data_IF_593298747978
#
_entry.id   IF_593298747978
#
_cell.length_a   1.000
_cell.length_b   1.000
_cell.length_c   1.000
_cell.angle_alpha   90.00
_cell.angle_beta   90.00
_cell.angle_gamma   90.00
#
_symmetry.space_group_name_H-M   'P 1'
#
loop_
_entity.id
_entity.type
_entity.pdbx_description
1 polymer ?
#
# COMPACT_ATOMS: atom_id res chain seq x y z
N UNK A 1 12.63 3.05 15.51
CA UNK A 1 13.20 1.91 14.96
C UNK A 1 12.47 1.25 13.90
N UNK A 2 13.01 1.23 12.70
CA UNK A 2 12.34 1.11 11.45
C UNK A 2 11.50 -0.59 11.49
N UNK A 3 10.54 -0.61 11.23
CA UNK A 3 9.93 -1.95 10.55
C UNK A 3 9.87 -2.46 9.01
N UNK A 4 10.76 -3.23 8.69
CA UNK A 4 11.30 -4.00 7.70
C UNK A 4 10.03 -4.32 6.99
N UNK A 5 9.02 -4.92 8.01
CA UNK A 5 7.86 -5.88 7.56
C UNK A 5 6.92 -4.67 6.93
N UNK A 6 7.17 -3.62 7.00
CA UNK A 6 6.18 -2.77 6.59
C UNK A 6 6.12 -2.07 4.87
N UNK A 7 6.00 -2.40 4.25
CA UNK A 7 6.12 -1.58 2.78
C UNK A 7 5.92 -0.28 2.63
N UNK A 8 5.59 0.15 3.49
CA UNK A 8 5.64 2.09 3.41
C UNK A 8 5.53 2.70 5.14
N UNK A 9 5.91 3.42 5.40
CA UNK A 9 6.33 4.21 6.37
C UNK A 9 5.07 5.07 6.43
N UNK A 10 4.73 5.71 7.63
CA UNK A 10 4.20 7.14 8.32
C UNK A 10 4.70 8.42 6.97
N UNK A 11 6.42 8.26 7.40
CA UNK A 11 6.61 9.16 6.77
C UNK A 11 6.66 9.35 5.31
N UNK A 12 6.80 8.30 4.89
CA UNK A 12 7.00 8.03 3.40
C UNK A 12 5.19 8.77 2.59
N UNK A 13 4.75 8.58 3.73
CA UNK A 13 2.82 8.87 3.49
C UNK A 13 2.96 9.89 3.32
N UNK A 14 3.50 10.40 4.42
CA UNK A 14 3.21 12.10 4.42
C UNK A 14 3.35 12.70 3.35
N UNK A 15 5.02 12.37 3.02
CA UNK A 15 5.83 12.88 2.12
C UNK A 15 4.66 13.02 0.46
N UNK A 16 4.40 11.86 0.37
CA UNK A 16 3.64 11.81 -1.10
C UNK A 16 2.45 12.11 -0.94
N UNK A 17 1.41 12.64 0.14
CA UNK A 17 0.03 13.19 0.41
C UNK A 17 0.59 14.51 0.23
N UNK A 18 1.42 15.29 0.53
CA UNK A 18 2.17 16.26 0.35
C UNK A 18 1.60 17.07 1.79
N UNK A 19 1.63 16.19 3.09
CA UNK A 19 1.15 17.04 4.10
C UNK A 19 2.82 17.06 5.38
N UNK A 20 2.31 18.47 5.43
CA UNK A 20 4.17 19.14 5.88
C UNK A 20 3.92 18.88 8.04
N UNK A 21 2.44 18.69 8.42
CA UNK A 21 2.42 18.42 9.39
C UNK A 21 1.66 17.20 9.82
N UNK A 22 1.91 16.59 11.33
CA UNK A 22 1.37 15.79 12.09
C UNK A 22 0.49 15.85 13.29
N UNK A 23 0.14 15.19 13.34
CA UNK A 23 -0.64 15.07 14.78
C UNK A 23 -1.12 13.43 14.76
N UNK A 24 -1.77 13.46 16.18
CA UNK A 24 -2.13 11.80 16.55
C UNK A 24 -3.37 11.44 15.53
N UNK A 25 -4.02 12.19 15.46
CA UNK A 25 -5.03 12.20 15.03
C UNK A 25 -4.66 11.38 12.99
N UNK A 26 -3.92 12.58 12.38
CA UNK A 26 -3.43 12.41 11.25
C UNK A 26 -2.50 10.79 10.76
N UNK A 27 -1.78 10.91 12.03
CA UNK A 27 -0.53 9.40 12.21
C UNK A 27 -1.42 8.23 12.57
N UNK A 28 -2.80 8.21 13.48
CA UNK A 28 -3.78 7.28 13.47
C UNK A 28 -3.78 6.72 12.00
N UNK A 29 -4.75 7.78 11.51
CA UNK A 29 -5.69 7.57 10.33
C UNK A 29 -4.61 6.86 9.44
N UNK A 30 -3.27 7.33 9.39
CA UNK A 30 -2.33 6.80 7.86
C UNK A 30 -1.71 5.64 8.72
N UNK A 31 -1.12 4.92 9.90
CA UNK A 31 -1.37 3.81 10.21
C UNK A 31 -2.18 2.88 9.62
N UNK A 32 -3.74 3.04 10.09
CA UNK A 32 -4.44 1.89 10.12
C UNK A 32 -4.60 1.81 8.33
N UNK A 33 -4.62 3.01 7.58
CA UNK A 33 -4.52 3.18 5.92
C UNK A 33 -3.27 1.91 5.38
N UNK A 34 -2.09 2.11 6.07
CA UNK A 34 -1.00 1.56 5.63
C UNK A 34 -1.79 -0.29 6.17
N UNK A 35 -1.82 -0.40 7.24
CA UNK A 35 -2.59 -1.69 7.34
C UNK A 35 -3.47 -2.11 6.64
N UNK A 36 -4.20 -1.39 5.60
CA UNK A 36 -5.22 -1.95 4.83
C UNK A 36 -4.79 -2.20 3.95
N UNK A 37 -3.77 -1.62 3.29
CA UNK A 37 -2.96 -1.42 1.82
C UNK A 37 -2.72 -2.59 2.24
N UNK A 38 -1.59 -2.79 3.48
CA UNK A 38 -0.85 -4.15 3.35
C UNK A 38 -1.76 -5.77 3.27
N UNK A 39 -2.37 -5.50 3.67
CA UNK A 39 -3.45 -6.68 4.00
C UNK A 39 -4.19 -6.42 2.31
N UNK A 40 -4.03 -5.43 1.84
CA UNK A 40 -4.91 -5.83 0.24
C UNK A 40 -3.97 -6.57 -0.54
N UNK A 41 -2.45 -6.39 -0.29
CA UNK A 41 -1.93 -6.41 -1.41
C UNK A 41 -1.07 -7.62 -1.23
N UNK A 42 -1.15 -8.34 0.45
CA UNK A 42 -1.28 -9.54 0.22
C UNK A 42 -2.08 -10.62 0.15
N UNK A 43 -3.45 -10.12 -0.74
CA UNK A 43 -4.65 -10.57 -1.25
C UNK A 43 -4.33 -10.33 -2.53
N UNK A 44 -3.57 -9.49 -2.68
CA UNK A 44 -3.64 -9.17 -4.43
C UNK A 44 -2.62 -9.83 -4.96
N UNK A 45 -1.57 -9.90 -4.25
CA UNK A 45 -0.18 -11.03 -4.71
C UNK A 45 0.22 -11.89 -4.14
N UNK A 46 0.35 -12.13 -2.90
CA UNK A 46 0.64 -12.67 -2.35
C UNK A 46 1.17 -12.42 -0.94
N UNK A 47 1.11 -13.53 0.22
CA UNK A 47 1.34 -13.07 1.60
C UNK A 47 2.95 -13.37 1.79
N UNK A 48 3.84 -13.42 0.56
CA UNK A 48 5.38 -12.67 1.05
C UNK A 48 5.88 -12.05 0.18
N UNK A 49 4.64 -11.11 -0.32
CA UNK A 49 5.02 -10.09 -1.69
C UNK A 49 6.51 -9.14 -1.22
N UNK A 50 7.14 -8.73 -2.02
CA UNK A 50 8.29 -8.22 -1.70
C UNK A 50 7.90 -7.10 -1.60
N UNK A 51 8.31 -6.77 -0.04
CA UNK A 51 7.55 -5.38 0.47
C UNK A 51 8.88 -3.91 0.33
N UNK A 52 10.03 -4.04 -0.45
CA UNK A 52 11.35 -3.54 -0.84
C UNK A 52 11.20 -3.39 -2.17
N UNK A 53 10.26 -4.29 -2.95
CA UNK A 53 10.53 -3.64 -4.46
C UNK A 53 9.84 -2.18 -5.19
N UNK A 54 10.44 -1.11 -5.32
CA UNK A 54 9.40 -0.18 -5.60
C UNK A 54 8.11 -0.07 -6.26
N UNK A 55 8.01 -1.51 -6.74
CA UNK A 55 6.74 -1.15 -7.39
C UNK A 55 5.55 -1.41 -6.07
N UNK A 56 6.25 -2.24 -5.20
CA UNK A 56 5.45 -2.71 -4.28
C UNK A 56 4.46 -1.68 -3.52
N UNK A 57 6.18 -0.96 -2.99
CA UNK A 57 5.96 0.50 -2.61
C UNK A 57 5.00 1.38 -3.42
N UNK A 58 4.92 1.90 -4.41
CA UNK A 58 4.29 2.48 -5.31
C UNK A 58 2.95 2.08 -5.20
N UNK A 59 2.31 0.96 -5.31
CA UNK A 59 1.38 0.32 -5.23
C UNK A 59 0.32 0.46 -3.50
N UNK A 60 1.59 0.29 -2.71
CA UNK A 60 0.69 0.67 -0.97
C UNK A 60 0.49 2.04 -1.53
N UNK A 61 1.20 3.35 -1.34
CA UNK A 61 1.25 4.57 -1.83
C UNK A 61 -0.17 4.91 -2.27
N UNK A 62 -0.58 4.55 -3.36
CA UNK A 62 -1.34 4.63 -4.35
C UNK A 62 -2.72 4.18 -3.06
N UNK A 63 -2.71 2.81 -2.73
CA UNK A 63 -3.85 2.52 -1.85
C UNK A 63 -3.59 3.40 -0.91
N UNK A 64 -2.85 3.47 0.22
CA UNK A 64 -2.73 4.55 1.11
C UNK A 64 -3.63 5.95 1.18
N UNK A 65 -2.87 6.67 -0.06
CA UNK A 65 -3.79 7.54 -0.33
C UNK A 65 -5.58 7.83 -0.81
N UNK A 66 -5.84 6.62 -1.55
CA UNK A 66 -7.29 6.52 -1.90
C UNK A 66 -7.78 5.98 -0.64
N UNK A 67 -7.50 5.65 0.04
CA UNK A 67 -8.29 4.87 1.51
C UNK A 67 -7.93 6.52 2.61
N UNK A 68 -7.02 7.09 2.40
CA UNK A 68 -6.93 8.30 3.26
C UNK A 68 -8.11 9.46 2.70
N UNK A 69 -8.05 9.19 1.64
CA UNK A 69 -9.07 10.46 0.92
C UNK A 69 -10.53 9.96 0.42
N UNK A 70 -10.71 8.79 1.24
CA UNK A 70 -12.04 8.55 1.50
C UNK A 70 -12.31 8.07 2.52
N UNK A 71 -11.77 8.09 3.54
CA UNK A 71 -11.83 7.43 4.93
C UNK A 71 -13.01 8.17 5.90
N UNK A 72 -13.38 9.13 5.12
CA UNK A 72 -15.00 9.93 5.71
C UNK A 72 -16.33 9.06 5.06
N UNK A 73 -15.63 8.44 3.68
CA UNK A 73 -17.08 8.34 3.29
C UNK A 73 -17.11 6.59 3.20
N UNK A 74 -16.39 6.11 3.23
CA UNK A 74 -16.29 4.60 2.76
C UNK A 74 -14.33 4.08 3.17
N UNK A 75 -14.71 2.95 3.59
CA UNK A 75 -13.02 2.06 3.68
C UNK A 75 -12.74 0.90 2.27
N UNK A 76 -13.63 1.07 1.81
CA UNK A 76 -12.95 0.48 0.44
C UNK A 76 -12.41 1.16 -0.73
N UNK A 77 -11.39 0.53 -1.24
CA UNK A 77 -10.59 1.13 -2.31
C UNK A 77 -11.73 1.38 -3.66
N UNK A 78 -11.22 2.93 -3.95
CA UNK A 78 -12.19 2.96 -5.14
C UNK A 78 -12.21 2.09 -7.08
N UNK A 79 -12.57 2.45 -7.81
CA UNK A 79 -12.93 1.54 -8.74
C UNK A 79 -11.51 1.62 -9.50
N UNK A 80 -11.05 3.00 -9.92
CA UNK A 80 -9.96 3.18 -10.60
C UNK A 80 -8.60 2.95 -10.00
N UNK A 81 -8.42 2.83 -8.77
CA UNK A 81 -6.93 2.60 -7.88
C UNK A 81 -7.34 0.85 -8.06
N UNK A 82 -8.63 0.13 -8.08
CA UNK A 82 -8.24 -1.27 -7.68
C UNK A 82 -7.89 -1.68 -8.89
N UNK A 83 -8.12 -1.60 -10.31
CA UNK A 83 -7.88 -2.00 -11.37
C UNK A 83 -6.63 -1.57 -11.53
N UNK A 84 -6.50 -0.54 -11.18
CA UNK A 84 -4.36 -0.16 -11.69
C UNK A 84 -3.92 -1.27 -10.60
N UNK A 85 -3.82 -1.25 -9.08
CA UNK A 85 -3.39 -2.13 -8.57
C UNK A 85 -3.45 -3.91 -9.04
N UNK A 86 -4.98 -3.88 -9.53
CA UNK A 86 -4.83 -5.19 -9.94
C UNK A 86 -4.15 -5.93 -11.11
N UNK A 87 -4.28 -5.01 -11.89
CA UNK A 87 -3.38 -5.34 -13.17
C UNK A 87 -1.35 -5.22 -12.92
N UNK A 88 -1.08 -4.01 -12.09
CA UNK A 88 0.70 -4.11 -11.43
C UNK A 88 0.65 -5.48 -10.54
N UNK A 89 -0.72 -5.95 -9.83
CA UNK A 89 -0.22 -6.89 -8.33
C UNK A 89 -0.18 -8.72 -9.81
N UNK A 90 -1.18 -8.49 -10.74
CA UNK A 90 -0.77 -8.90 -11.37
C UNK A 90 0.48 -9.63 -11.99
N UNK A 91 1.43 -8.18 -12.59
CA UNK A 91 2.49 -8.62 -13.41
C UNK A 91 3.65 -9.28 -11.82
N UNK A 92 3.49 -8.87 -10.84
CA UNK A 92 4.43 -8.91 -9.48
C UNK A 92 4.07 -10.40 -9.09
N UNK A 93 3.29 -10.97 -9.05
CA UNK A 93 2.48 -12.19 -8.39
C UNK A 93 2.93 -13.08 -10.06
N UNK A 94 2.95 -12.94 -11.09
CA UNK A 94 3.71 -13.51 -11.93
C UNK A 94 5.12 -13.63 -12.23
N UNK A 95 6.03 -13.11 -11.88
CA UNK A 95 7.20 -12.36 -11.70
C UNK A 95 7.99 -13.70 -10.53
N UNK A 96 7.01 -13.39 -9.42
CA UNK A 96 7.68 -14.12 -7.66
C UNK A 96 7.10 -15.94 -8.48
N UNK A 97 6.03 -16.10 -9.20
CA UNK A 97 5.74 -17.62 -9.67
C UNK A 97 6.79 -17.94 -10.49
N UNK A 98 7.49 -16.96 -11.62
CA UNK A 98 8.02 -17.19 -12.35
C UNK A 98 9.60 -17.67 -11.65
N UNK A 99 9.96 -16.87 -10.82
CA UNK A 99 11.34 -17.03 -10.01
C UNK A 99 11.07 -18.36 -9.11
N UNK A 100 9.52 -18.67 -8.65
CA UNK A 100 9.59 -20.13 -7.68
C UNK A 100 10.43 -20.82 -8.59
N UNK A 101 9.95 -20.48 -9.92
CA UNK A 101 10.35 -22.36 -10.45
C UNK A 101 11.32 -22.42 -11.18
N UNK A 102 12.22 -21.65 -10.80
CA UNK A 102 13.96 -21.78 -11.43
C UNK A 102 14.50 -22.36 -10.02
#
# INVERSE_FOLDING_TARGET
MSDTTKVVSVDEVLAYLGIDYSDDMVNTNIERAIKTADAYLKGSIGENYPVQDPRSKELALLLVADLYDNRGLTSTVSGNTRRLVEDLSLQLRLELRRGSNE
#
